data_IF_858964695596
#
_entry.id   IF_858964695596
#
_cell.length_a   1.000
_cell.length_b   1.000
_cell.length_c   1.000
_cell.angle_alpha   90.00
_cell.angle_beta   90.00
_cell.angle_gamma   90.00
#
_symmetry.space_group_name_H-M   'P 1'
#
loop_
_entity.id
_entity.type
_entity.pdbx_description
1 polymer ?
#
# COMPACT_ATOMS: atom_id res chain seq x y z
N UNK A 1 4.13 -23.19 5.69
CA UNK A 1 3.98 -21.83 6.10
C UNK A 1 5.22 -20.99 5.45
N UNK A 2 5.01 -20.35 4.51
CA UNK A 2 6.38 -19.29 3.90
C UNK A 2 6.23 -17.92 4.14
N UNK A 3 6.64 -17.69 5.21
CA UNK A 3 6.60 -16.12 5.67
C UNK A 3 8.26 -15.55 5.17
N UNK A 4 7.42 -14.31 4.64
CA UNK A 4 8.72 -13.58 4.21
C UNK A 4 8.63 -12.31 4.35
N UNK A 5 9.62 -11.67 4.95
CA UNK A 5 9.85 -9.96 5.18
C UNK A 5 10.42 -9.06 4.38
N UNK A 6 10.10 -8.49 4.25
CA UNK A 6 10.41 -7.31 2.92
C UNK A 6 10.31 -5.77 3.66
N UNK A 7 11.77 -4.68 3.22
CA UNK A 7 11.55 -3.67 3.09
C UNK A 7 12.31 -2.96 2.02
N UNK A 8 11.33 -1.74 1.99
CA UNK A 8 11.64 -1.09 0.58
C UNK A 8 10.78 0.03 0.91
N UNK A 9 10.40 0.68 -0.83
CA UNK A 9 9.70 1.76 -0.98
C UNK A 9 8.42 1.84 -1.65
N UNK A 10 7.73 2.45 -1.39
CA UNK A 10 6.28 2.18 -2.18
C UNK A 10 6.73 2.71 -3.77
N UNK A 11 6.89 2.13 -4.80
CA UNK A 11 6.43 3.09 -6.07
C UNK A 11 5.26 3.22 -7.12
N UNK A 12 4.25 2.66 -6.80
CA UNK A 12 2.90 2.74 -7.13
C UNK A 12 2.29 3.17 -6.41
N UNK A 13 1.26 3.93 -7.19
CA UNK A 13 -0.13 4.51 -6.47
C UNK A 13 -0.91 3.00 -5.86
N UNK A 14 -1.85 3.03 -4.51
CA UNK A 14 -2.54 1.89 -3.63
C UNK A 14 -3.54 1.51 -4.83
N UNK A 15 -3.73 1.04 -5.70
CA UNK A 15 -4.61 0.42 -6.63
C UNK A 15 -5.61 -0.33 -5.78
N UNK A 16 -6.99 0.08 -5.39
CA UNK A 16 -8.21 -0.22 -4.77
C UNK A 16 -8.70 -0.98 -5.54
N UNK A 17 -9.52 -2.23 -5.36
CA UNK A 17 -10.68 -3.37 -5.95
C UNK A 17 -11.54 -3.43 -5.12
N UNK A 18 -12.78 -2.75 -4.78
CA UNK A 18 -14.41 -3.22 -3.80
C UNK A 18 -14.34 -4.36 -3.81
N UNK A 19 -14.46 -5.21 -2.70
CA UNK A 19 -15.13 -6.47 -3.35
C UNK A 19 -16.97 -6.25 -2.55
N UNK A 20 -17.48 -7.56 -2.77
CA UNK A 20 -19.09 -7.47 -2.84
C UNK A 20 -19.24 -7.51 -1.41
N UNK A 21 -18.41 -8.11 -0.74
CA UNK A 21 -18.42 -8.18 1.12
C UNK A 21 -17.82 -6.81 1.71
N UNK A 22 -17.61 -5.73 1.43
CA UNK A 22 -17.49 -4.43 2.18
C UNK A 22 -16.34 -4.42 2.11
N UNK A 23 -15.04 -5.17 1.91
CA UNK A 23 -13.70 -5.11 2.33
C UNK A 23 -12.84 -4.82 1.19
N UNK A 24 -12.13 -3.45 1.12
CA UNK A 24 -11.30 -3.24 -0.13
C UNK A 24 -9.93 -4.69 -0.49
N UNK A 25 -9.75 -4.84 -1.43
CA UNK A 25 -8.50 -5.42 -1.73
C UNK A 25 -8.13 -4.33 -2.33
N UNK A 26 -6.38 -4.49 -1.86
CA UNK A 26 -5.60 -3.02 -2.72
C UNK A 26 -4.06 -4.05 -2.98
N UNK A 27 -3.97 -3.51 -3.91
CA UNK A 27 -2.98 -3.91 -4.45
C UNK A 27 -1.52 -2.81 -5.03
N UNK A 28 -0.51 -3.16 -4.05
CA UNK A 28 1.33 -2.17 -4.48
C UNK A 28 2.10 -2.91 -5.15
N UNK A 29 3.07 -1.87 -5.86
CA UNK A 29 4.04 -2.09 -5.90
C UNK A 29 5.45 -1.93 -5.43
N UNK A 30 5.86 -2.79 -4.50
CA UNK A 30 7.21 -2.24 -3.25
C UNK A 30 8.62 -2.01 -4.47
N UNK A 31 9.35 -2.05 -4.09
CA UNK A 31 10.64 -1.61 -4.69
C UNK A 31 11.52 -2.14 -3.57
N UNK A 32 12.39 -3.28 -3.63
CA UNK A 32 12.95 -4.05 -2.59
C UNK A 32 14.61 -3.91 -3.66
N UNK A 33 15.66 -3.06 -2.76
CA UNK A 33 16.62 -3.32 -3.01
C UNK A 33 17.04 -3.26 -4.54
N UNK A 34 15.97 -2.36 -5.76
CA UNK A 34 15.95 -2.27 -6.72
C UNK A 34 14.99 -3.39 -7.74
N UNK A 35 14.65 -4.34 -7.27
CA UNK A 35 13.51 -5.27 -7.41
C UNK A 35 12.43 -4.85 -7.30
N UNK A 36 11.48 -4.90 -8.46
CA UNK A 36 9.91 -4.65 -8.24
C UNK A 36 9.27 -5.92 -7.51
N UNK A 37 8.06 -5.70 -6.34
CA UNK A 37 7.35 -6.71 -5.82
C UNK A 37 6.13 -6.38 -5.48
N UNK A 38 5.47 -7.09 -6.15
CA UNK A 38 3.98 -6.81 -6.20
C UNK A 38 3.46 -7.43 -4.69
N UNK A 39 2.52 -6.50 -4.14
CA UNK A 39 2.05 -7.15 -2.86
C UNK A 39 0.70 -6.69 -2.46
N UNK A 40 -0.26 -7.93 -2.01
CA UNK A 40 -1.37 -8.16 -1.88
C UNK A 40 -2.26 -7.67 0.17
N UNK A 41 -2.79 -6.55 -0.45
CA UNK A 41 -3.48 -6.66 1.09
C UNK A 41 -5.32 -6.66 0.91
N UNK A 42 -5.58 -7.29 1.89
CA UNK A 42 -6.88 -7.83 2.09
C UNK A 42 -7.42 -7.89 3.73
N UNK A 43 -8.89 -7.14 3.40
CA UNK A 43 -9.71 -7.07 5.10
C UNK A 43 -9.73 -6.01 5.30
N UNK A 44 -10.00 -5.76 6.88
CA UNK A 44 -9.88 -4.37 7.41
C UNK A 44 -9.10 -4.22 7.37
N UNK A 45 -7.76 -4.30 7.35
CA UNK A 45 -6.27 -3.43 7.30
C UNK A 45 -5.64 -2.94 6.37
N UNK A 46 -6.63 -3.45 5.06
CA UNK A 46 -6.99 -2.50 4.28
C UNK A 46 -7.13 -1.30 4.06
N UNK A 47 -8.21 -1.03 4.56
CA UNK A 47 -8.83 0.29 4.75
C UNK A 47 -7.43 1.27 5.09
N UNK A 48 -7.18 0.66 6.67
CA UNK A 48 -6.50 1.87 7.42
C UNK A 48 -4.96 2.09 5.98
N UNK A 49 -4.57 0.98 5.42
CA UNK A 49 -3.59 0.85 4.48
C UNK A 49 -3.68 1.87 3.47
N UNK A 50 -5.18 1.77 2.78
CA UNK A 50 -5.12 3.36 1.94
C UNK A 50 -5.02 4.45 1.78
N UNK A 51 -5.01 4.99 3.37
CA UNK A 51 -4.86 6.30 4.03
C UNK A 51 -3.29 6.54 4.37
N UNK A 52 -2.89 5.35 4.82
CA UNK A 52 -1.43 5.66 5.35
C UNK A 52 -0.51 5.52 4.25
N UNK A 53 -0.79 5.21 3.36
CA UNK A 53 0.37 4.58 2.19
C UNK A 53 0.30 5.33 0.90
N UNK A 54 1.68 5.99 0.78
CA UNK A 54 1.14 6.78 -0.32
C UNK A 54 2.47 6.52 -1.64
N UNK A 55 2.96 6.98 -2.87
CA UNK A 55 3.88 6.87 -3.36
C UNK A 55 4.75 7.18 -2.81
N UNK A 56 6.11 6.52 -2.50
CA UNK A 56 7.72 6.76 -1.70
C UNK A 56 7.53 6.45 -0.24
N UNK A 57 6.38 5.91 0.46
CA UNK A 57 6.44 5.68 1.82
C UNK A 57 7.36 4.32 1.98
N UNK A 58 8.33 4.24 2.37
CA UNK A 58 8.91 3.66 2.93
C UNK A 58 8.32 2.65 4.17
N UNK A 59 8.07 1.62 3.79
CA UNK A 59 7.56 0.15 4.48
C UNK A 59 8.23 -0.90 4.62
N UNK A 60 8.39 -1.24 5.99
CA UNK A 60 8.59 -2.99 6.18
C UNK A 60 7.08 -3.70 6.05
N UNK A 61 7.03 -5.01 5.45
CA UNK A 61 5.71 -5.74 5.23
C UNK A 61 6.34 -6.86 6.14
N UNK A 62 5.17 -7.71 6.35
CA UNK A 62 5.23 -9.35 6.63
C UNK A 62 4.22 -10.11 5.73
N UNK A 63 4.76 -10.82 5.23
CA UNK A 63 4.33 -11.28 3.68
C UNK A 63 4.18 -12.64 3.67
N UNK A 64 3.19 -13.13 3.02
CA UNK A 64 2.59 -14.85 2.92
C UNK A 64 2.76 -14.99 1.40
N UNK A 65 3.48 -16.20 1.38
CA UNK A 65 4.00 -16.56 -0.01
C UNK A 65 2.66 -17.38 -0.32
N UNK A 66 1.89 -17.60 -1.18
CA UNK A 66 0.48 -18.35 -1.41
C UNK A 66 0.98 -19.28 -2.42
N UNK A 67 0.69 -20.30 -2.82
CA UNK A 67 0.98 -21.78 -4.05
C UNK A 67 1.13 -20.81 -5.13
N UNK A 68 0.27 -19.53 -5.75
CA UNK A 68 0.22 -19.05 -7.07
C UNK A 68 1.26 -17.93 -6.99
N UNK A 69 2.31 -17.95 -6.10
CA UNK A 69 3.44 -17.25 -5.81
C UNK A 69 2.66 -15.71 -5.34
N UNK A 70 1.95 -15.22 -5.27
CA UNK A 70 1.55 -14.05 -4.36
C UNK A 70 1.56 -13.97 -3.30
N UNK A 71 2.08 -12.58 -2.97
CA UNK A 71 2.58 -11.96 -1.81
C UNK A 71 1.64 -11.22 -1.07
N UNK A 72 0.55 -11.63 0.08
CA UNK A 72 0.05 -10.85 1.19
C UNK A 72 0.41 -10.72 2.41
N UNK A 73 0.15 -9.65 2.05
CA UNK A 73 0.66 -8.81 3.42
C UNK A 73 0.11 -9.32 4.45
N UNK A 74 0.19 -9.47 5.58
CA UNK A 74 -0.50 -9.72 6.99
C UNK A 74 0.11 -8.41 8.07
N UNK A 75 0.83 -8.25 7.96
CA UNK A 75 1.40 -6.76 8.92
C UNK A 75 2.27 -6.19 8.01
N UNK A 76 2.00 -4.71 8.43
CA UNK A 76 3.06 -3.73 7.73
C UNK A 76 3.58 -2.75 8.80
N UNK A 77 4.44 -2.05 8.57
CA UNK A 77 5.02 -1.12 9.39
C UNK A 77 5.93 0.10 8.51
N UNK A 78 5.29 1.62 8.85
CA UNK A 78 5.65 2.46 8.33
C UNK A 78 7.18 3.09 8.82
N UNK A 79 8.40 2.73 7.99
CA UNK A 79 9.45 3.59 8.48
C UNK A 79 9.63 4.94 8.43
N UNK A 80 9.16 5.27 7.04
CA UNK A 80 9.31 6.71 6.71
C UNK A 80 7.65 7.35 5.93
N UNK A 81 7.18 8.47 6.01
CA UNK A 81 6.41 9.13 4.83
C UNK A 81 7.22 10.31 4.23
N UNK A 82 6.69 10.32 3.27
CA UNK A 82 7.22 11.26 2.26
C UNK A 82 6.88 12.56 2.94
N UNK A 83 8.05 13.72 2.91
CA UNK A 83 8.04 14.65 3.47
C UNK A 83 6.75 15.51 2.95
N UNK A 84 5.93 16.08 3.81
CA UNK A 84 4.63 17.17 2.93
C UNK A 84 4.85 18.29 3.21
N UNK A 85 6.37 19.04 3.30
CA UNK A 85 6.49 20.69 3.63
C UNK A 85 6.16 21.21 2.36
N UNK A 86 6.19 20.75 1.26
CA UNK A 86 6.09 21.44 -0.60
C UNK A 86 4.08 21.12 -1.26
N UNK A 87 3.95 21.05 0.48
CA UNK A 87 2.18 20.35 0.15
C UNK A 87 1.60 21.57 0.91
N UNK A 88 1.96 21.85 2.12
CA UNK A 88 1.39 22.44 2.99
C UNK A 88 1.25 23.82 2.95
N UNK A 89 1.41 24.47 1.30
CA UNK A 89 0.54 25.88 1.11
C UNK A 89 -0.49 25.19 0.07
N UNK A 90 -0.39 24.53 -0.74
CA UNK A 90 -1.68 23.97 -1.76
C UNK A 90 -2.78 23.68 -1.07
N UNK A 91 -3.41 24.43 -0.80
CA UNK A 91 -4.87 23.71 -0.31
C UNK A 91 -5.52 23.42 -1.62
N UNK A 92 -5.60 23.94 -2.68
CA UNK A 92 -6.58 23.18 -3.74
C UNK A 92 -5.67 22.24 -4.22
N UNK A 93 -4.48 21.55 -4.06
CA UNK A 93 -4.13 20.63 -4.26
C UNK A 93 -4.37 19.30 -4.10
N UNK A 94 -5.10 19.10 -3.13
CA UNK A 94 -4.98 17.57 -1.97
C UNK A 94 -6.36 17.09 -2.76
N UNK A 95 -5.76 16.15 -3.40
CA UNK A 95 -7.15 14.66 -3.90
C UNK A 95 -7.27 14.46 -2.74
N UNK A 96 -8.61 14.98 -2.35
CA UNK A 96 -9.27 14.45 -1.02
C UNK A 96 -9.63 12.94 -0.80
N UNK A 97 -9.35 11.93 0.06
CA UNK A 97 -9.38 10.53 -0.19
C UNK A 97 -10.82 9.90 -0.96
N UNK A 98 -11.66 10.93 -0.63
CA UNK A 98 -12.81 10.51 -1.13
C UNK A 98 -12.55 10.67 -3.00
N UNK A 99 -11.60 11.26 -3.07
CA UNK A 99 -11.89 11.25 -4.69
C UNK A 99 -10.89 10.08 -5.44
N UNK A 100 -10.52 8.82 -4.32
CA UNK A 100 -10.13 7.69 -4.89
C UNK A 100 -11.28 6.52 -5.04
N UNK A 101 -12.71 6.79 -4.64
CA UNK A 101 -13.87 5.87 -4.56
C UNK A 101 -14.76 6.46 -5.37
N UNK A 102 -14.51 7.15 -6.85
CA UNK A 102 -15.75 7.31 -7.49
C UNK A 102 -15.46 7.00 -8.78
N UNK A 103 -15.84 6.41 -9.31
CA UNK A 103 -15.78 5.54 -11.28
C UNK A 103 -14.88 4.61 -11.24
#
# INVERSE_FOLDING_TARGET
>A
MNAAMFTGKVVSDVKVINTKHGYPFCYIALDVNGKIQNLLITGRKAFKFVYEVENGTGLTVDCIINDRKQLFIQEYKIDSQPTLLGQLWDYKGRRLPFKKTMF
#
